data_IF_847491548706
#
_entry.id   IF_847491548706
#
_cell.length_a   1.000
_cell.length_b   1.000
_cell.length_c   1.000
_cell.angle_alpha   90.00
_cell.angle_beta   90.00
_cell.angle_gamma   90.00
#
_symmetry.space_group_name_H-M   'P 1'
#
loop_
_entity.id
_entity.type
_entity.pdbx_description
1 polymer ?
#
# COMPACT_ATOMS: atom_id res chain seq x y z
N UNK A 1 31.21 -9.12 -21.74
CA UNK A 1 31.69 -8.89 -20.52
C UNK A 1 30.76 -8.91 -19.18
N UNK A 2 30.44 -10.65 -19.14
CA UNK A 2 29.82 -10.42 -18.20
C UNK A 2 30.38 -9.94 -16.51
N UNK A 3 29.07 -8.78 -16.14
CA UNK A 3 29.18 -8.26 -14.58
C UNK A 3 29.54 -9.44 -13.46
N UNK A 4 31.02 -9.78 -13.11
CA UNK A 4 31.18 -10.39 -12.45
C UNK A 4 29.94 -10.25 -11.24
N UNK A 5 29.21 -11.31 -10.64
CA UNK A 5 28.53 -10.99 -9.44
C UNK A 5 29.51 -11.33 -8.66
N UNK A 6 29.91 -10.43 -7.79
CA UNK A 6 30.91 -10.55 -6.86
C UNK A 6 29.94 -10.54 -5.53
N UNK A 7 30.12 -12.02 -4.27
CA UNK A 7 29.07 -11.96 -3.46
C UNK A 7 29.36 -11.25 -2.56
N UNK A 8 30.62 -10.55 -2.15
CA UNK A 8 31.17 -9.12 -1.44
C UNK A 8 30.02 -7.99 -1.55
N UNK A 9 30.06 -7.89 -2.85
CA UNK A 9 28.68 -6.48 -3.65
C UNK A 9 27.29 -7.21 -2.84
N UNK A 10 27.00 -8.13 -3.37
CA UNK A 10 25.77 -8.35 -3.13
C UNK A 10 25.47 -8.23 -1.33
N UNK A 11 26.43 -8.90 -0.96
CA UNK A 11 26.39 -8.70 0.78
C UNK A 11 26.14 -7.44 1.10
N UNK A 12 27.12 -6.33 0.91
CA UNK A 12 27.04 -5.32 0.60
C UNK A 12 25.83 -4.06 0.11
N UNK A 13 25.21 -4.68 -0.60
CA UNK A 13 24.02 -4.25 -1.21
C UNK A 13 22.89 -4.48 -0.07
N UNK A 14 22.27 -5.99 -0.14
CA UNK A 14 21.84 -6.46 1.02
C UNK A 14 21.53 -6.26 2.29
N UNK A 15 22.94 -5.73 3.25
CA UNK A 15 23.39 -5.09 4.25
C UNK A 15 22.68 -3.41 4.17
N UNK A 16 23.11 -3.16 3.71
CA UNK A 16 22.35 -1.59 3.16
C UNK A 16 20.81 -1.58 3.16
N UNK A 17 20.28 -2.51 2.34
CA UNK A 17 18.97 -2.47 2.30
C UNK A 17 18.48 -2.73 3.50
N UNK A 18 18.71 -3.80 4.49
CA UNK A 18 18.26 -3.66 5.71
C UNK A 18 18.45 -2.69 6.73
N UNK A 19 19.96 -2.30 6.92
CA UNK A 19 19.72 -0.84 7.54
C UNK A 19 19.02 0.50 6.87
N UNK A 20 18.56 0.37 5.82
CA UNK A 20 17.89 1.47 4.98
C UNK A 20 16.23 1.23 5.84
N UNK A 21 15.58 -0.05 5.96
CA UNK A 21 14.56 -0.80 6.60
C UNK A 21 14.11 -0.47 8.03
N UNK A 22 15.70 -0.20 8.22
CA UNK A 22 15.56 -0.42 10.18
C UNK A 22 14.67 1.00 10.59
N UNK A 23 14.44 1.86 10.62
CA UNK A 23 13.87 3.10 10.81
C UNK A 23 12.42 3.11 10.32
N UNK A 24 11.43 2.49 9.37
CA UNK A 24 10.58 2.56 8.55
C UNK A 24 10.47 0.79 9.47
N UNK A 25 10.77 0.29 9.82
CA UNK A 25 10.48 -1.00 10.96
C UNK A 25 10.14 -0.50 12.13
N UNK A 26 11.10 -0.09 12.51
CA UNK A 26 10.58 0.25 14.11
C UNK A 26 9.63 1.38 14.26
N UNK A 27 9.22 2.58 13.30
CA UNK A 27 7.73 3.88 12.79
C UNK A 27 6.72 2.48 12.21
N UNK A 28 6.94 1.52 11.96
CA UNK A 28 5.96 0.63 11.08
C UNK A 28 5.29 0.05 12.99
N UNK A 29 6.25 -0.78 13.91
CA UNK A 29 5.78 -1.29 14.88
C UNK A 29 5.33 -0.51 16.00
N UNK A 30 5.73 0.86 15.92
CA UNK A 30 5.00 1.69 17.15
C UNK A 30 3.73 2.26 16.46
N UNK A 31 3.26 2.49 15.40
CA UNK A 31 2.16 3.03 14.47
C UNK A 31 1.41 1.29 14.68
N UNK A 32 1.52 0.21 14.27
CA UNK A 32 1.03 -0.82 14.39
C UNK A 32 0.45 -1.06 16.15
N UNK A 33 1.37 -0.81 17.26
CA UNK A 33 1.25 -0.77 18.33
C UNK A 33 -0.02 0.35 19.00
N UNK A 34 -0.31 1.50 18.48
CA UNK A 34 -1.01 2.73 18.36
C UNK A 34 -2.49 2.37 17.99
N UNK A 35 -2.69 1.84 15.95
CA UNK A 35 -3.71 1.13 15.72
C UNK A 35 -4.30 0.38 16.43
N UNK A 36 -3.99 -0.99 16.62
CA UNK A 36 -4.36 -1.90 17.64
C UNK A 36 -4.85 -1.16 18.74
N UNK A 37 -3.99 -0.68 19.50
CA UNK A 37 -4.65 0.27 20.68
C UNK A 37 -4.39 -0.21 21.80
N UNK A 38 -4.56 -0.19 23.09
CA UNK A 38 -4.41 -0.79 24.17
C UNK A 38 -5.78 -1.95 24.79
N UNK A 39 -6.60 -1.79 23.67
CA UNK A 39 -7.79 -2.71 23.96
C UNK A 39 -7.30 -4.00 23.58
N UNK A 40 -6.73 -4.68 22.70
CA UNK A 40 -6.01 -5.93 22.14
C UNK A 40 -4.83 -6.33 23.46
N UNK A 41 -4.26 -5.61 23.97
CA UNK A 41 -3.02 -5.72 24.75
C UNK A 41 -3.34 -6.19 25.97
N UNK A 42 -4.61 -5.83 26.77
CA UNK A 42 -5.04 -6.55 28.24
C UNK A 42 -6.24 -7.74 27.95
N UNK A 43 -5.81 -8.81 28.66
CA UNK A 43 -6.23 -10.19 28.55
C UNK A 43 -8.17 -10.38 28.91
N UNK A 44 -8.47 -8.96 29.72
CA UNK A 44 -9.67 -8.89 30.47
C UNK A 44 -9.98 -7.32 29.79
N UNK A 45 -11.14 -7.53 29.01
CA UNK A 45 -11.41 -5.73 28.62
C UNK A 45 -12.50 -5.34 29.67
N UNK A 46 -11.72 -4.45 30.57
CA UNK A 46 -12.70 -3.81 31.64
C UNK A 46 -14.06 -3.23 30.35
N UNK A 47 -15.30 -3.87 30.87
CA UNK A 47 -16.18 -3.35 30.69
C UNK A 47 -17.01 -2.06 31.06
N UNK A 48 -16.71 -1.12 30.00
CA UNK A 48 -17.22 0.27 30.09
C UNK A 48 -16.90 1.12 29.11
N UNK A 49 -15.79 1.02 28.69
CA UNK A 49 -15.09 2.08 28.01
C UNK A 49 -13.86 1.36 27.20
N UNK A 50 -14.55 1.00 26.09
CA UNK A 50 -13.80 1.24 24.48
C UNK A 50 -13.21 2.46 24.43
N UNK A 51 -11.76 3.03 24.54
CA UNK A 51 -11.48 4.23 24.19
C UNK A 51 -11.23 4.41 22.53
N UNK A 52 -12.15 5.21 22.14
CA UNK A 52 -11.92 5.30 20.48
C UNK A 52 -10.46 5.31 19.82
N UNK A 53 -10.80 4.33 19.08
CA UNK A 53 -9.10 4.53 18.33
C UNK A 53 -9.41 5.33 17.03
N UNK A 54 -8.93 6.68 17.93
CA UNK A 54 -9.12 7.67 16.15
C UNK A 54 -8.02 7.64 15.13
N UNK A 55 -7.28 6.76 15.46
CA UNK A 55 -6.39 5.92 14.40
C UNK A 55 -6.67 5.38 13.43
N UNK A 56 -7.16 4.16 14.08
CA UNK A 56 -8.44 2.98 13.41
C UNK A 56 -9.55 3.62 12.37
N UNK A 57 -10.25 4.11 13.09
CA UNK A 57 -11.19 5.11 13.09
C UNK A 57 -11.10 5.89 11.67
N UNK A 58 -9.69 6.47 11.61
CA UNK A 58 -10.02 7.62 10.13
C UNK A 58 -9.19 6.51 9.26
N UNK A 59 -8.02 5.55 9.51
CA UNK A 59 -7.71 4.82 8.20
C UNK A 59 -9.01 4.15 7.81
N UNK A 60 -9.75 3.81 8.50
CA UNK A 60 -11.20 2.67 8.27
C UNK A 60 -12.23 3.95 7.29
N UNK A 61 -12.61 5.23 7.92
CA UNK A 61 -12.86 6.29 6.81
C UNK A 61 -12.11 6.68 5.63
N UNK A 62 -10.73 6.55 5.83
CA UNK A 62 -9.88 7.81 4.58
C UNK A 62 -9.98 6.11 3.70
N UNK A 63 -9.68 5.04 3.79
CA UNK A 63 -9.06 4.29 2.82
C UNK A 63 -9.80 3.79 1.78
N UNK A 64 -11.38 3.72 2.06
CA UNK A 64 -12.60 3.46 1.11
C UNK A 64 -12.82 4.67 0.66
N UNK A 65 -12.51 5.65 0.92
CA UNK A 65 -12.30 7.21 -0.04
C UNK A 65 -11.49 7.38 -1.01
N UNK A 66 -10.47 6.82 -0.80
CA UNK A 66 -9.33 7.10 -1.49
C UNK A 66 -9.23 6.35 -2.58
N UNK A 67 -10.06 4.87 -2.29
CA UNK A 67 -9.90 3.57 -3.25
C UNK A 67 -10.81 3.87 -4.12
N UNK A 68 -11.35 4.14 -5.23
CA UNK A 68 -12.16 4.20 -5.85
C UNK A 68 -13.12 2.83 -6.19
N UNK A 69 -14.45 3.03 -6.17
CA UNK A 69 -15.36 1.56 -6.06
C UNK A 69 -14.92 0.85 -7.50
N UNK A 70 -14.67 2.04 -8.69
CA UNK A 70 -14.59 1.25 -9.87
C UNK A 70 -13.75 2.07 -10.44
N UNK A 71 -12.93 1.78 -10.73
CA UNK A 71 -11.51 2.53 -11.17
C UNK A 71 -11.92 2.90 -12.70
N UNK A 72 -11.55 3.54 -13.15
CA UNK A 72 -11.88 3.72 -15.04
C UNK A 72 -10.94 4.82 -15.77
N UNK A 73 -10.29 4.07 -16.16
CA UNK A 73 -8.65 4.01 -17.23
C UNK A 73 -8.87 5.34 -18.04
N UNK A 74 -8.95 6.54 -18.29
CA UNK A 74 -8.93 7.54 -19.41
C UNK A 74 -7.47 7.63 -20.01
N UNK A 75 -7.50 6.77 -21.15
CA UNK A 75 -6.35 6.76 -21.73
C UNK A 75 -6.54 7.84 -22.88
N UNK A 76 -5.67 8.82 -22.54
CA UNK A 76 -5.65 9.97 -23.78
C UNK A 76 -4.34 9.88 -24.83
N UNK A 77 -4.33 10.42 -25.79
CA UNK A 77 -3.58 10.58 -26.83
C UNK A 77 -3.51 11.95 -27.84
N UNK A 78 -2.22 12.21 -28.10
CA UNK A 78 -2.35 13.45 -28.94
C UNK A 78 -2.48 13.43 -30.35
N UNK A 79 -2.15 11.89 -30.60
CA UNK A 79 -2.75 11.41 -31.91
C UNK A 79 -4.52 11.25 -32.27
N UNK A 80 -5.13 12.27 -33.36
CA UNK A 80 -6.31 11.75 -33.14
C UNK A 80 -6.75 10.63 -33.93
N UNK A 81 -5.69 10.14 -34.65
CA UNK A 81 -6.14 9.20 -35.58
C UNK A 81 -6.08 7.85 -34.69
N UNK A 82 -5.45 7.63 -33.70
CA UNK A 82 -5.08 6.65 -32.42
C UNK A 82 -6.24 6.75 -31.41
N UNK A 83 -7.22 8.08 -31.37
CA UNK A 83 -7.77 7.64 -29.66
C UNK A 83 -8.92 6.20 -30.09
N UNK A 84 -9.11 5.86 -30.88
CA UNK A 84 -10.13 4.90 -30.87
C UNK A 84 -9.50 3.33 -30.06
N UNK A 85 -7.85 3.54 -30.38
CA UNK A 85 -7.16 2.76 -29.92
C UNK A 85 -6.85 2.89 -28.66
N UNK A 86 -6.34 4.00 -28.09
CA UNK A 86 -6.66 4.45 -26.80
C UNK A 86 -7.43 4.36 -25.77
N UNK A 87 -8.99 4.43 -26.63
CA UNK A 87 -10.45 3.60 -26.09
C UNK A 87 -10.52 2.22 -25.36
N UNK A 88 -10.01 1.47 -26.65
CA UNK A 88 -10.19 0.20 -26.52
C UNK A 88 -8.70 0.08 -25.10
N UNK A 89 -7.80 0.28 -25.48
CA UNK A 89 -6.34 0.03 -24.64
C UNK A 89 -7.02 0.50 -22.74
N UNK A 90 -7.81 1.61 -22.98
CA UNK A 90 -8.37 1.89 -21.37
C UNK A 90 -9.48 0.81 -20.71
N UNK A 91 -10.39 0.08 -22.38
CA UNK A 91 -11.05 -0.78 -21.79
C UNK A 91 -10.22 -2.38 -21.02
N UNK A 92 -9.60 -2.62 -21.94
CA UNK A 92 -8.44 -3.95 -21.55
C UNK A 92 -7.68 -3.38 -20.50
N UNK A 93 -6.98 -2.42 -19.46
CA UNK A 93 -6.73 -2.31 -18.51
C UNK A 93 -7.69 -2.27 -17.67
N UNK A 94 -9.06 -1.51 -17.76
CA UNK A 94 -9.96 -1.65 -16.84
C UNK A 94 -10.71 -3.10 -16.36
N UNK A 95 -9.98 -4.13 -17.79
CA UNK A 95 -10.46 -5.52 -17.40
C UNK A 95 -9.53 -5.95 -16.38
N UNK A 96 -8.22 -6.06 -17.01
CA UNK A 96 -7.25 -6.28 -15.77
C UNK A 96 -7.32 -5.81 -14.55
N UNK A 97 -7.67 -4.78 -13.92
CA UNK A 97 -7.75 -4.15 -13.08
C UNK A 97 -8.86 -4.89 -11.90
N UNK A 98 -9.62 -5.18 -12.76
CA UNK A 98 -11.16 -6.27 -11.78
C UNK A 98 -10.29 -7.38 -11.78
N UNK A 99 -9.67 -8.25 -12.88
CA UNK A 99 -9.17 -9.21 -12.48
C UNK A 99 -8.47 -9.89 -11.80
N UNK A 100 -7.13 -8.35 -11.09
CA UNK A 100 -6.31 -8.44 -10.17
C UNK A 100 -6.69 -8.45 -9.21
N UNK A 101 -7.89 -7.69 -8.94
CA UNK A 101 -8.90 -7.11 -7.92
C UNK A 101 -7.67 -5.97 -7.12
N UNK A 102 -7.67 -5.20 -8.13
CA UNK A 102 -6.35 -4.52 -8.23
C UNK A 102 -6.90 -3.13 -6.76
N UNK A 103 -8.28 -2.85 -6.65
CA UNK A 103 -8.80 -2.65 -5.48
C UNK A 103 -8.36 -3.29 -3.95
N UNK A 104 -8.43 -4.16 -3.86
CA UNK A 104 -7.93 -4.82 -2.73
C UNK A 104 -6.83 -4.86 -2.16
N UNK A 105 -5.64 -4.85 -3.27
CA UNK A 105 -4.15 -4.20 -3.51
C UNK A 105 -3.87 -2.53 -2.82
N UNK A 106 -4.59 -1.90 -3.45
CA UNK A 106 -4.50 -0.39 -3.21
C UNK A 106 -4.56 0.16 -2.12
N UNK A 107 -6.06 -0.85 -1.45
CA UNK A 107 -6.24 -0.66 -0.14
C UNK A 107 -5.05 -0.92 0.81
N UNK A 108 -4.22 -2.14 0.71
CA UNK A 108 -3.56 -2.67 1.66
C UNK A 108 -2.22 -1.72 1.24
N UNK A 109 -1.97 -1.37 0.40
CA UNK A 109 -0.38 -0.22 -0.43
C UNK A 109 -1.24 0.82 0.35
N UNK A 110 -2.15 1.38 0.42
CA UNK A 110 -2.55 3.01 0.98
C UNK A 110 -2.53 2.96 2.66
N UNK A 111 -2.83 1.57 3.42
CA UNK A 111 -2.71 1.59 4.91
C UNK A 111 -1.11 1.08 5.29
N UNK A 112 -0.48 0.58 4.32
CA UNK A 112 0.62 0.41 4.26
C UNK A 112 1.78 1.80 3.97
N UNK A 113 1.48 2.63 3.54
CA UNK A 113 1.63 4.12 2.93
C UNK A 113 1.94 4.83 4.37
N UNK A 114 0.51 4.77 4.74
CA UNK A 114 -0.07 5.70 6.15
C UNK A 114 0.88 4.60 7.67
N UNK A 115 1.09 3.70 7.13
CA UNK A 115 2.62 2.87 8.14
C UNK A 115 3.87 3.32 8.03
N UNK A 116 4.32 4.21 6.69
CA UNK A 116 5.44 4.62 6.37
C UNK A 116 6.19 3.59 5.59
N UNK A 117 5.58 2.49 5.24
CA UNK A 117 6.54 1.66 4.34
C UNK A 117 6.39 1.58 2.86
N UNK A 118 5.24 2.72 2.14
CA UNK A 118 4.75 3.24 1.24
C UNK A 118 5.96 3.05 0.40
N UNK A 119 5.82 1.42 -0.44
CA UNK A 119 6.10 1.06 -1.24
C UNK A 119 5.27 1.44 -2.73
#
# INVERSE_FOLDING_TARGET
MAEEVIPAKMQGCVKRGFERMKRYRRARAMFIKEFVGQYYSKQFGLTGDEPINLIFHTIRTLVPNLVMQNPVNRLETKIVAQKPYGELLGLAIDQVEKDIDLKRILRGWIVDALFAWGI
#
